data_IF_413649245280
#
_entry.id   IF_413649245280
#
_cell.length_a   1.000
_cell.length_b   1.000
_cell.length_c   1.000
_cell.angle_alpha   90.00
_cell.angle_beta   90.00
_cell.angle_gamma   90.00
#
_symmetry.space_group_name_H-M   'P 1'
#
loop_
_entity.id
_entity.type
_entity.pdbx_description
1 polymer ?
#
# COMPACT_ATOMS: atom_id res chain seq x y z
N UNK A 1 -24.71 11.80 -19.57
CA UNK A 1 -23.05 10.64 -19.63
C UNK A 1 -21.87 10.40 -18.93
N UNK A 2 -22.60 10.52 -17.40
CA UNK A 2 -21.47 10.72 -16.27
C UNK A 2 -21.33 9.74 -15.45
N UNK A 3 -21.75 8.97 -15.47
CA UNK A 3 -21.79 7.91 -14.44
C UNK A 3 -21.61 6.33 -14.27
N UNK A 4 -21.21 6.57 -16.11
CA UNK A 4 -20.30 4.45 -15.75
C UNK A 4 -18.85 5.22 -15.57
N UNK A 5 -18.43 6.56 -15.02
CA UNK A 5 -16.87 6.77 -15.86
C UNK A 5 -16.17 6.38 -14.22
N UNK A 6 -16.89 6.13 -13.38
CA UNK A 6 -15.78 5.33 -12.16
C UNK A 6 -16.23 4.30 -11.26
N UNK A 7 -17.28 3.93 -12.23
CA UNK A 7 -17.79 2.46 -11.58
C UNK A 7 -16.54 1.67 -11.10
N UNK A 8 -15.40 1.24 -11.78
CA UNK A 8 -14.67 0.44 -11.37
C UNK A 8 -13.47 0.88 -10.26
N UNK A 9 -13.23 1.91 -10.79
CA UNK A 9 -12.45 2.75 -9.83
C UNK A 9 -13.10 2.36 -8.17
N UNK A 10 -14.78 3.24 -7.92
CA UNK A 10 -15.10 3.38 -6.41
C UNK A 10 -15.86 1.63 -6.44
N UNK A 11 -15.67 0.42 -7.24
CA UNK A 11 -15.93 -0.72 -6.80
C UNK A 11 -14.30 -1.22 -6.03
N UNK A 12 -13.65 -0.72 -6.44
CA UNK A 12 -12.02 -0.79 -6.38
C UNK A 12 -12.18 -0.75 -4.76
N UNK A 13 -12.04 0.62 -4.73
CA UNK A 13 -11.81 1.32 -3.16
C UNK A 13 -13.12 0.79 -2.36
N UNK A 14 -14.35 -0.05 -2.73
CA UNK A 14 -15.31 -0.76 -1.37
C UNK A 14 -14.37 -1.90 -1.72
N UNK A 15 -14.04 -3.04 -2.27
CA UNK A 15 -13.37 -3.98 -2.07
C UNK A 15 -12.52 -3.55 -1.28
N UNK A 16 -11.38 -2.73 -1.48
CA UNK A 16 -10.08 -2.16 -0.79
C UNK A 16 -10.45 -2.54 1.11
N UNK A 17 -11.72 -1.06 1.08
CA UNK A 17 -12.25 -0.86 2.45
C UNK A 17 -12.44 -2.41 3.39
N UNK A 18 -12.71 -3.19 2.21
CA UNK A 18 -13.15 -4.81 2.99
C UNK A 18 -11.90 -5.49 4.18
N UNK A 19 -10.61 -5.13 3.88
CA UNK A 19 -9.34 -5.22 4.26
C UNK A 19 -8.57 -4.45 5.29
N UNK A 20 -8.08 -5.43 6.46
CA UNK A 20 -7.39 -5.13 7.78
C UNK A 20 -6.29 -5.26 7.58
N UNK A 21 -5.42 -4.39 7.87
CA UNK A 21 -3.83 -4.84 7.96
C UNK A 21 -3.59 -5.55 9.64
N UNK A 22 -2.55 -6.51 9.39
CA UNK A 22 -2.20 -7.21 10.75
C UNK A 22 -0.76 -6.78 10.68
N UNK A 23 -0.43 -5.60 10.56
CA UNK A 23 1.02 -4.81 10.64
C UNK A 23 1.81 -5.23 9.39
N UNK A 24 3.48 -5.32 9.99
CA UNK A 24 4.59 -5.67 9.53
C UNK A 24 5.47 -4.80 8.86
N UNK A 25 4.47 -3.89 8.22
CA UNK A 25 5.21 -2.72 8.50
C UNK A 25 3.68 -1.59 7.85
N UNK A 26 4.14 -0.23 7.56
CA UNK A 26 3.56 0.29 6.67
C UNK A 26 2.60 0.57 5.16
N UNK A 27 3.39 -0.82 4.50
CA UNK A 27 3.00 -0.70 3.01
C UNK A 27 2.12 -0.86 3.20
N UNK A 28 1.12 -1.78 3.13
CA UNK A 28 -0.82 -2.37 3.06
C UNK A 28 -1.58 -0.75 3.20
N UNK A 29 -1.15 -0.15 4.58
CA UNK A 29 -1.23 1.08 4.97
C UNK A 29 -1.58 2.11 3.09
N UNK A 30 0.04 2.31 2.78
CA UNK A 30 0.02 2.87 1.48
C UNK A 30 -0.68 2.12 0.35
N UNK A 31 -1.00 1.15 0.45
CA UNK A 31 -1.50 0.77 -0.91
C UNK A 31 -3.13 0.76 -0.48
N UNK A 32 -4.12 1.05 0.92
CA UNK A 32 -5.19 1.49 1.17
C UNK A 32 -5.49 3.12 0.44
N UNK A 33 -4.55 3.58 1.41
CA UNK A 33 -4.29 5.54 0.51
C UNK A 33 -4.18 5.38 -0.63
N UNK A 34 -3.55 4.82 -1.42
CA UNK A 34 -3.06 5.39 -2.94
C UNK A 34 -4.39 4.51 -3.81
N UNK A 35 -4.69 3.38 -3.49
CA UNK A 35 -6.06 2.80 -3.66
C UNK A 35 -7.71 3.85 -3.07
N UNK A 36 -7.13 4.74 -2.91
CA UNK A 36 -8.47 6.17 -2.84
C UNK A 36 -8.99 5.74 -1.32
N UNK A 37 -8.51 4.87 -0.31
CA UNK A 37 -9.28 4.65 0.98
C UNK A 37 -8.15 5.06 2.28
N UNK A 38 -9.16 5.22 3.14
CA UNK A 38 -8.15 5.74 4.87
C UNK A 38 -9.14 5.02 5.45
N UNK A 39 -9.43 3.56 5.82
CA UNK A 39 -9.75 2.79 7.04
C UNK A 39 -9.08 3.22 8.32
N UNK A 40 -9.40 3.42 9.02
CA UNK A 40 -9.03 3.40 10.74
C UNK A 40 -8.49 1.76 11.19
N UNK A 41 -7.48 1.43 11.61
CA UNK A 41 -7.03 0.29 12.29
C UNK A 41 -5.66 0.23 13.09
N UNK A 42 -6.32 0.11 13.78
CA UNK A 42 -5.00 -0.49 14.72
C UNK A 42 -3.33 -0.71 14.73
N UNK A 43 -3.21 -1.80 13.47
CA UNK A 43 -2.28 -2.35 12.91
C UNK A 43 -1.71 -1.43 11.63
N UNK A 44 -2.82 -0.69 11.08
CA UNK A 44 -2.36 -0.11 10.22
C UNK A 44 -1.15 1.14 10.19
N UNK A 45 -0.45 0.93 9.28
CA UNK A 45 0.72 1.61 9.53
C UNK A 45 1.73 1.48 10.53
N UNK A 46 1.45 0.07 11.24
CA UNK A 46 2.42 -0.17 12.24
C UNK A 46 3.33 -1.49 11.72
N UNK A 47 4.66 -1.42 12.64
CA UNK A 47 5.78 -2.39 12.44
C UNK A 47 5.00 -3.24 13.47
N UNK A 48 5.13 -4.43 12.84
CA UNK A 48 4.33 -5.63 14.16
C UNK A 48 4.75 -6.88 13.78
N UNK A 49 6.16 -7.06 14.64
CA UNK A 49 6.95 -7.94 14.49
C UNK A 49 6.09 -9.73 14.60
N UNK A 50 6.26 -10.53 13.80
CA UNK A 50 5.21 -11.83 14.06
C UNK A 50 4.27 -12.47 15.34
N UNK A 51 5.53 -12.46 16.35
CA UNK A 51 5.49 -13.18 17.46
C UNK A 51 4.77 -12.44 18.16
N UNK A 52 5.14 -10.96 18.06
CA UNK A 52 4.31 -10.16 19.26
C UNK A 52 2.92 -9.95 18.18
N UNK A 53 2.77 -9.85 17.61
CA UNK A 53 1.56 -10.48 16.90
C UNK A 53 0.57 -11.45 17.22
N UNK A 54 1.01 -12.53 17.35
CA UNK A 54 0.57 -13.67 17.52
C UNK A 54 0.08 -13.60 19.25
N UNK A 55 0.79 -13.12 19.96
CA UNK A 55 1.22 -12.66 21.82
C UNK A 55 -0.04 -11.96 22.01
N UNK A 56 -0.12 -10.74 20.89
CA UNK A 56 -1.39 -9.83 21.20
C UNK A 56 -2.76 -10.03 21.02
N UNK A 57 -2.81 -10.87 20.02
CA UNK A 57 -3.98 -11.58 19.40
C UNK A 57 -4.27 -12.52 20.77
N UNK A 58 -3.52 -13.29 21.35
CA UNK A 58 -4.27 -14.48 22.23
C UNK A 58 -4.03 -13.59 23.80
N UNK A 59 -3.96 -12.69 23.79
CA UNK A 59 -4.24 -11.82 24.98
C UNK A 59 -4.87 -10.84 24.95
N UNK A 60 -5.90 -10.77 23.48
CA UNK A 60 -6.44 -9.28 23.38
C UNK A 60 -5.97 -8.36 23.53
N UNK A 61 -4.70 -7.86 22.72
CA UNK A 61 -3.63 -6.88 23.13
C UNK A 61 -4.57 -5.88 25.11
N UNK A 62 -4.48 -7.10 26.03
CA UNK A 62 -4.63 -6.47 27.06
C UNK A 62 -3.45 -5.15 27.37
N UNK A 63 -2.45 -5.63 27.47
CA UNK A 63 -1.64 -4.27 27.87
C UNK A 63 -1.20 -3.30 26.70
N UNK A 64 -1.65 -2.97 26.01
CA UNK A 64 -1.41 -2.33 24.58
C UNK A 64 -2.02 -1.23 24.98
N UNK A 65 -1.64 -0.06 24.85
CA UNK A 65 -1.68 0.95 25.28
C UNK A 65 -2.28 1.08 26.78
N UNK A 66 -1.74 0.23 27.60
CA UNK A 66 -1.91 0.75 29.28
C UNK A 66 -0.91 1.79 30.01
N UNK A 67 -0.98 2.19 31.40
CA UNK A 67 0.06 3.26 31.30
C UNK A 67 1.25 2.98 31.58
N UNK A 68 2.15 3.65 31.19
CA UNK A 68 3.55 3.36 30.89
C UNK A 68 3.69 2.69 29.72
N UNK A 69 3.17 2.25 29.10
CA UNK A 69 3.46 1.08 27.72
C UNK A 69 4.18 1.93 26.45
N UNK A 70 3.51 3.85 26.17
CA UNK A 70 4.20 3.98 25.08
C UNK A 70 5.29 4.62 25.41
N UNK A 71 5.81 4.68 24.10
CA UNK A 71 7.02 5.56 24.05
C UNK A 71 6.67 6.53 22.28
N UNK A 72 7.29 7.66 22.78
CA UNK A 72 7.25 8.95 21.49
C UNK A 72 8.95 8.57 20.90
N UNK A 73 9.19 8.71 20.19
CA UNK A 73 10.36 8.40 19.40
C UNK A 73 10.25 9.01 18.09
N UNK A 74 11.37 9.97 17.32
CA UNK A 74 11.87 9.99 16.11
C UNK A 74 12.44 9.07 14.94
N UNK A 75 11.79 9.00 14.06
CA UNK A 75 12.46 7.92 13.13
C UNK A 75 13.52 9.21 11.98
N UNK A 76 14.34 8.21 11.14
CA UNK A 76 15.48 8.98 10.69
C UNK A 76 14.68 9.87 9.98
N UNK A 77 13.64 9.81 9.70
CA UNK A 77 12.82 10.44 8.18
C UNK A 77 12.41 11.78 9.07
N UNK A 78 12.70 11.98 10.14
CA UNK A 78 11.78 13.32 10.97
C UNK A 78 10.12 13.22 11.54
N UNK A 79 9.99 12.01 11.70
CA UNK A 79 8.61 11.53 11.67
C UNK A 79 8.56 11.09 13.32
N UNK A 80 7.42 11.72 14.09
CA UNK A 80 6.72 11.21 15.43
C UNK A 80 5.84 9.35 15.41
N UNK A 81 6.96 8.20 15.93
CA UNK A 81 6.26 7.09 15.96
C UNK A 81 6.27 6.97 17.48
N UNK A 82 5.24 6.34 17.67
CA UNK A 82 4.87 5.83 19.00
C UNK A 82 4.40 4.42 18.98
N UNK A 83 6.02 3.77 19.99
CA UNK A 83 6.41 2.66 20.12
C UNK A 83 5.60 2.15 21.70
N UNK A 84 4.70 0.88 21.59
CA UNK A 84 4.32 -0.09 22.94
C UNK A 84 5.46 -1.04 23.01
N UNK A 85 5.84 -1.04 24.63
CA UNK A 85 7.11 -1.97 24.79
C UNK A 85 6.54 -2.99 25.14
N UNK A 86 4.92 -3.47 25.50
CA UNK A 86 4.51 -4.57 26.01
C UNK A 86 4.45 -5.32 24.48
N UNK A 87 3.92 -4.62 23.81
CA UNK A 87 3.43 -5.34 22.47
C UNK A 87 4.94 -5.36 21.52
N UNK A 88 6.13 -4.01 21.26
CA UNK A 88 6.99 -4.20 20.29
C UNK A 88 6.75 -3.45 19.36
N UNK A 89 5.62 -2.65 19.28
CA UNK A 89 4.86 -2.45 17.96
C UNK A 89 4.98 -1.01 17.78
N UNK A 90 5.25 -0.93 16.72
CA UNK A 90 6.13 1.09 15.89
C UNK A 90 4.90 1.23 15.26
N UNK A 91 3.97 2.43 15.74
CA UNK A 91 2.52 2.75 14.76
C UNK A 91 3.70 4.40 14.09
N UNK A 92 3.24 4.44 13.10
CA UNK A 92 3.86 5.91 12.60
C UNK A 92 2.24 6.64 12.83
N UNK A 93 2.74 7.77 13.47
CA UNK A 93 1.50 8.68 13.94
C UNK A 93 1.17 9.75 12.97
N UNK A 94 1.75 10.13 11.87
CA UNK A 94 1.77 10.70 11.17
C UNK A 94 2.27 12.23 11.56
N UNK A 95 2.75 12.48 12.15
CA UNK A 95 3.40 13.80 12.70
C UNK A 95 4.65 14.20 12.86
N UNK A 96 5.04 14.99 11.91
CA UNK A 96 6.19 15.85 11.84
C UNK A 96 7.47 16.08 13.35
N UNK A 97 8.24 15.32 13.27
CA UNK A 97 8.99 15.97 14.52
C UNK A 97 9.29 17.59 15.11
N UNK A 98 8.62 18.06 15.94
CA UNK A 98 8.31 19.36 16.54
C UNK A 98 6.60 19.85 15.99
N UNK A 99 5.96 19.17 15.15
CA UNK A 99 4.74 19.26 14.95
C UNK A 99 3.65 19.62 16.41
N UNK A 100 4.32 18.89 17.14
CA UNK A 100 3.48 18.68 18.59
C UNK A 100 4.33 18.60 20.05
N UNK A 101 4.00 18.99 20.70
CA UNK A 101 4.73 18.63 22.40
C UNK A 101 4.58 16.74 22.02
N UNK A 102 5.62 16.26 22.10
CA UNK A 102 5.59 14.52 22.56
C UNK A 102 5.26 14.21 23.80
N UNK A 103 4.54 15.24 24.60
CA UNK A 103 3.58 14.47 25.72
C UNK A 103 2.41 14.73 25.61
N UNK A 104 2.22 15.48 25.26
CA UNK A 104 0.47 15.37 24.71
C UNK A 104 0.46 14.55 23.67
N UNK A 105 1.20 14.37 22.83
CA UNK A 105 1.06 13.24 21.40
C UNK A 105 1.03 11.64 22.23
N UNK A 106 1.59 11.36 23.65
CA UNK A 106 1.78 10.24 23.89
C UNK A 106 0.27 9.95 24.83
N UNK A 107 -0.35 11.15 25.17
CA UNK A 107 -1.85 11.04 25.55
C UNK A 107 -2.90 10.43 24.84
N UNK A 108 -2.42 11.65 23.73
CA UNK A 108 -3.83 11.44 22.49
C UNK A 108 -3.47 9.97 21.56
N UNK A 109 -2.33 9.25 21.42
CA UNK A 109 -2.02 7.85 21.43
C UNK A 109 -2.44 6.89 22.26
N UNK A 110 -2.78 6.90 23.46
CA UNK A 110 -3.19 6.53 24.72
C UNK A 110 -5.49 6.05 24.52
N UNK A 111 -5.64 7.40 23.95
CA UNK A 111 -7.03 7.54 23.55
C UNK A 111 -7.35 6.78 22.16
N UNK A 112 -6.74 7.01 21.18
CA UNK A 112 -6.78 6.81 19.67
C UNK A 112 -6.38 5.10 20.03
N UNK A 113 -5.37 4.39 20.57
CA UNK A 113 -5.14 2.73 21.01
C UNK A 113 -6.39 2.22 21.57
N UNK A 114 -6.93 3.15 22.63
CA UNK A 114 -7.61 2.54 23.29
C UNK A 114 -9.07 2.17 22.28
N UNK A 115 -9.04 3.28 21.18
CA UNK A 115 -10.58 3.01 20.45
C UNK A 115 -10.18 2.10 19.16
N UNK A 116 -9.43 2.00 18.67
CA UNK A 116 -8.67 1.11 17.41
C UNK A 116 -8.38 -0.36 17.84
N UNK A 117 -8.56 -0.18 19.35
CA UNK A 117 -8.23 -1.82 19.60
C UNK A 117 -9.74 -2.59 19.83
N UNK A 118 -10.18 -1.35 20.59
CA UNK A 118 -11.96 -1.89 20.55
C UNK A 118 -12.40 -2.53 19.52
N UNK A 119 -11.84 -1.24 18.62
CA UNK A 119 -12.59 -1.63 16.79
C UNK A 119 -11.85 -2.72 16.36
N UNK A 120 -10.05 -3.19 16.40
CA UNK A 120 -10.02 -4.23 16.06
C UNK A 120 -10.77 -5.41 16.58
N UNK A 121 -10.94 -6.07 17.95
CA UNK A 121 -11.23 -7.16 18.57
C UNK A 121 -12.84 -7.13 17.95
N UNK A 122 -13.52 -6.39 17.95
CA UNK A 122 -15.09 -6.01 17.46
C UNK A 122 -15.12 -6.74 16.14
N UNK A 123 -14.36 -6.06 14.99
CA UNK A 123 -14.08 -6.72 13.64
C UNK A 123 -13.35 -8.13 13.79
N UNK A 124 -12.64 -8.72 14.34
CA UNK A 124 -12.34 -10.15 14.50
C UNK A 124 -13.46 -10.93 15.05
N UNK A 125 -13.88 -10.30 15.82
CA UNK A 125 -15.24 -10.91 16.22
C UNK A 125 -16.53 -11.33 15.67
N UNK A 126 -16.38 -10.60 14.85
CA UNK A 126 -18.00 -10.20 13.59
C UNK A 126 -17.12 -11.22 12.28
N UNK A 127 -15.68 -11.08 11.92
CA UNK A 127 -15.66 -11.67 10.78
C UNK A 127 -15.28 -10.81 9.88
N UNK A 128 -16.20 -9.41 10.33
CA UNK A 128 -16.18 -8.52 9.09
C UNK A 128 -15.14 -8.01 7.89
N UNK A 129 -13.70 -8.63 8.44
CA UNK A 129 -12.45 -8.06 7.37
C UNK A 129 -11.78 -9.06 6.93
N UNK A 130 -11.14 -8.95 5.44
CA UNK A 130 -9.69 -9.82 5.26
C UNK A 130 -8.94 -9.29 5.93
N UNK A 131 -8.17 -10.33 6.97
CA UNK A 131 -7.13 -9.57 6.99
C UNK A 131 -5.46 -10.19 6.95
N UNK A 132 -5.10 -9.12 6.22
CA UNK A 132 -3.85 -9.03 5.71
C UNK A 132 -2.45 -9.35 6.01
N UNK A 133 -1.35 -10.14 5.96
CA UNK A 133 -0.43 -10.22 6.33
C UNK A 133 0.49 -10.57 5.41
N UNK A 134 1.62 -9.78 4.97
CA UNK A 134 2.96 -10.06 4.45
C UNK A 134 4.00 -10.93 5.51
N UNK A 135 3.96 -12.05 4.67
CA UNK A 135 5.24 -13.17 5.17
C UNK A 135 6.35 -13.41 3.96
N UNK A 136 7.30 -13.96 4.43
CA UNK A 136 8.66 -13.77 3.84
C UNK A 136 8.79 -14.86 3.37
N UNK A 137 8.81 -15.31 1.53
CA UNK A 137 8.68 -16.44 0.78
C UNK A 137 8.97 -17.65 1.63
N UNK A 138 10.30 -17.61 2.22
CA UNK A 138 11.04 -18.81 3.01
C UNK A 138 10.51 -19.09 4.14
N UNK A 139 9.45 -18.26 4.72
CA UNK A 139 9.00 -18.65 5.74
C UNK A 139 8.27 -19.95 5.83
N UNK A 140 8.17 -20.35 6.99
CA UNK A 140 7.76 -21.76 7.68
C UNK A 140 6.57 -21.84 7.40
N UNK A 141 5.76 -22.62 7.04
CA UNK A 141 4.06 -22.13 7.11
C UNK A 141 3.34 -22.46 8.18
N UNK A 142 3.79 -23.25 9.67
CA UNK A 142 4.07 -22.79 10.79
C UNK A 142 3.65 -21.70 11.69
N UNK A 143 4.12 -20.81 11.05
CA UNK A 143 3.98 -19.37 11.80
C UNK A 143 2.98 -18.61 11.13
N UNK A 144 2.38 -18.99 9.82
CA UNK A 144 1.32 -18.09 9.97
C UNK A 144 -0.07 -19.34 10.13
N UNK A 145 -0.04 -20.54 10.70
CA UNK A 145 -0.71 -21.38 11.49
C UNK A 145 -0.99 -20.58 12.48
N UNK A 146 0.24 -20.69 13.23
CA UNK A 146 0.18 -19.91 14.52
C UNK A 146 -0.93 -18.59 14.54
N UNK A 147 -0.47 -17.97 13.55
CA UNK A 147 -1.22 -16.49 14.00
C UNK A 147 -2.39 -16.76 13.02
N UNK A 148 -2.85 -17.46 12.44
CA UNK A 148 -4.03 -18.02 12.06
C UNK A 148 -4.91 -18.79 13.27
N UNK A 149 -4.52 -19.41 14.23
CA UNK A 149 -5.18 -20.38 15.72
C UNK A 149 -5.49 -19.04 16.50
N UNK A 150 -4.39 -17.87 16.70
CA UNK A 150 -4.91 -16.60 17.16
C UNK A 150 -5.72 -16.12 16.89
N UNK A 151 -5.76 -15.55 15.79
CA UNK A 151 -7.24 -14.37 14.54
C UNK A 151 -8.08 -15.68 15.36
N UNK A 152 -8.43 -16.98 15.11
CA UNK A 152 -9.84 -17.44 14.97
C UNK A 152 -10.07 -17.80 16.51
N UNK A 153 -9.43 -17.75 17.58
CA UNK A 153 -9.86 -17.57 18.49
C UNK A 153 -10.70 -16.17 18.94
N UNK A 154 -10.64 -15.26 18.44
CA UNK A 154 -11.54 -14.21 18.52
C UNK A 154 -13.14 -14.74 17.31
N UNK A 155 -12.76 -15.13 16.47
CA UNK A 155 -13.99 -15.18 15.32
C UNK A 155 -13.75 -15.53 13.88
N UNK A 156 -14.65 -15.50 12.87
CA UNK A 156 -14.13 -16.29 12.19
C UNK A 156 -14.10 -15.30 10.79
N UNK A 157 -12.64 -14.71 11.01
CA UNK A 157 -12.14 -13.63 9.88
C UNK A 157 -11.11 -13.98 9.32
N UNK A 158 -11.18 -14.20 7.78
CA UNK A 158 -10.32 -14.10 6.72
C UNK A 158 -9.17 -14.49 6.61
N UNK A 159 -7.93 -15.31 6.37
CA UNK A 159 -6.97 -14.09 6.48
C UNK A 159 -6.48 -14.14 5.05
N UNK A 160 -5.62 -13.52 4.65
CA UNK A 160 -4.89 -13.13 3.59
C UNK A 160 -3.10 -13.69 4.02
N UNK A 161 -2.70 -14.10 3.11
CA UNK A 161 -1.38 -14.88 2.93
C UNK A 161 -0.49 -14.09 1.80
N UNK A 162 0.34 -13.00 2.22
CA UNK A 162 0.09 -12.31 0.55
C UNK A 162 2.61 -12.64 0.64
N UNK A 163 2.99 -12.56 -0.20
CA UNK A 163 4.42 -13.15 -0.58
C UNK A 163 4.47 -12.48 -1.88
N UNK A 164 6.33 -11.94 -2.01
CA UNK A 164 6.83 -11.68 -2.96
C UNK A 164 6.72 -12.89 -4.02
N UNK A 165 6.46 -12.62 -5.52
CA UNK A 165 7.18 -13.50 -6.75
C UNK A 165 8.18 -13.86 -6.65
N UNK A 166 8.72 -14.88 -7.28
CA UNK A 166 9.98 -15.29 -7.14
C UNK A 166 11.18 -14.69 -7.83
N UNK A 167 11.99 -14.59 -7.94
CA UNK A 167 13.44 -13.97 -8.42
C UNK A 167 13.15 -14.76 -10.36
N UNK A 168 12.86 -15.63 -10.24
CA UNK A 168 13.06 -15.67 -11.59
C UNK A 168 11.52 -15.45 -12.21
N UNK A 169 10.68 -14.70 -11.90
CA UNK A 169 9.38 -13.93 -12.06
C UNK A 169 9.55 -12.62 -12.13
N UNK A 170 10.19 -11.96 -11.52
CA UNK A 170 10.51 -10.42 -11.07
C UNK A 170 11.21 -9.95 -12.92
N UNK A 171 10.31 -9.55 -13.96
CA UNK A 171 11.30 -9.14 -15.31
C UNK A 171 10.00 -8.71 -15.73
N UNK A 172 9.66 -7.88 -17.31
CA UNK A 172 8.53 -7.54 -18.09
C UNK A 172 7.48 -8.34 -18.36
N UNK A 173 7.98 -9.52 -17.91
CA UNK A 173 6.70 -10.21 -18.05
C UNK A 173 5.62 -10.96 -17.04
N UNK A 174 6.20 -10.44 -15.98
CA UNK A 174 5.43 -10.44 -14.96
C UNK A 174 3.78 -10.63 -14.99
N UNK A 175 3.05 -11.72 -14.73
CA UNK A 175 1.47 -10.89 -14.85
C UNK A 175 1.08 -11.55 -13.24
N UNK A 176 0.13 -10.81 -13.25
CA UNK A 176 -0.66 -11.16 -11.69
C UNK A 176 -1.13 -12.58 -11.84
N UNK A 177 -1.25 -13.65 -10.61
CA UNK A 177 -1.85 -14.51 -10.42
C UNK A 177 -3.15 -14.09 -9.61
N UNK A 178 -4.15 -14.78 -9.88
CA UNK A 178 -5.47 -14.65 -9.11
C UNK A 178 -4.67 -15.16 -7.90
N UNK A 179 -5.68 -14.69 -6.66
CA UNK A 179 -5.39 -15.07 -5.16
C UNK A 179 -6.19 -16.98 -5.86
N UNK A 180 -5.78 -17.57 -4.43
CA UNK A 180 -6.19 -18.81 -4.01
C UNK A 180 -6.60 -19.38 -2.48
N UNK A 181 -7.64 -19.96 -2.59
CA UNK A 181 -8.21 -20.11 -1.38
C UNK A 181 -6.88 -22.05 -0.95
N UNK A 182 -6.12 -21.69 0.26
CA UNK A 182 -5.05 -22.82 0.86
C UNK A 182 -5.61 -23.01 1.85
N UNK A 183 -7.01 -23.09 2.76
CA UNK A 183 -7.27 -23.84 3.52
C UNK A 183 -8.85 -22.92 3.92
N UNK A 184 -10.00 -23.34 5.06
CA UNK A 184 -11.28 -22.88 4.73
C UNK A 184 -11.24 -21.11 4.81
N UNK A 185 -10.26 -20.94 5.83
CA UNK A 185 -10.09 -19.13 5.84
C UNK A 185 -8.73 -18.54 5.52
N UNK A 186 -7.97 -19.19 5.02
CA UNK A 186 -7.03 -18.61 4.52
C UNK A 186 -6.79 -18.55 3.08
N UNK A 187 -6.80 -17.47 2.12
CA UNK A 187 -6.46 -17.22 1.22
C UNK A 187 -5.02 -16.85 0.85
N UNK A 188 -4.47 -17.06 -0.12
CA UNK A 188 -3.07 -16.69 -0.82
C UNK A 188 -2.99 -16.43 -1.68
N UNK A 189 -2.32 -15.38 -2.02
CA UNK A 189 -1.40 -14.68 -3.21
C UNK A 189 -0.18 -14.39 -3.25
N UNK A 190 0.20 -13.24 -3.73
CA UNK A 190 1.31 -13.14 -4.55
C UNK A 190 1.30 -11.71 -5.03
N UNK A 191 2.78 -10.64 -4.89
CA UNK A 191 2.77 -9.41 -5.21
C UNK A 191 4.11 -9.25 -5.83
N UNK A 192 4.39 -8.72 -6.76
CA UNK A 192 5.54 -9.01 -7.40
C UNK A 192 6.96 -8.71 -6.60
N UNK A 193 6.90 -7.14 -5.78
CA UNK A 193 7.98 -7.33 -4.89
C UNK A 193 6.69 -6.55 -3.54
N UNK A 194 7.63 -6.19 -2.62
CA UNK A 194 7.18 -5.47 -1.41
C UNK A 194 7.95 -3.89 -1.56
N UNK A 195 7.26 -3.06 -0.88
CA UNK A 195 8.10 -1.85 -0.56
C UNK A 195 9.37 -2.15 0.27
N UNK A 196 10.69 -1.45 -0.15
CA UNK A 196 11.38 -1.61 0.86
C UNK A 196 11.23 -1.09 2.55
N UNK A 197 11.78 -1.81 3.63
CA UNK A 197 11.50 -1.17 4.59
C UNK A 197 11.62 -0.11 5.10
N UNK A 198 13.05 0.71 4.96
CA UNK A 198 12.98 2.09 4.99
C UNK A 198 11.80 2.98 4.25
N UNK A 199 11.62 2.50 3.12
CA UNK A 199 10.77 3.61 1.83
C UNK A 199 9.10 2.57 1.68
N UNK A 200 8.59 1.95 3.14
CA UNK A 200 7.19 1.69 2.95
C UNK A 200 6.17 2.26 1.84
N UNK A 201 6.45 3.45 1.54
CA UNK A 201 5.94 4.60 0.36
C UNK A 201 5.93 3.92 -0.58
N UNK A 202 6.78 3.47 -1.06
CA UNK A 202 7.34 3.19 -2.21
C UNK A 202 7.06 2.20 -2.88
N UNK A 203 5.35 1.56 -3.10
CA UNK A 203 4.71 0.70 -3.07
C UNK A 203 4.38 0.00 -4.59
N UNK A 204 4.58 -1.30 -4.81
CA UNK A 204 4.03 -1.55 -6.76
C UNK A 204 2.76 -2.05 -6.14
N UNK A 205 1.81 -0.69 -6.46
CA UNK A 205 0.72 -1.10 -6.35
C UNK A 205 -0.55 -1.42 -7.20
N UNK A 206 0.12 -1.77 -8.80
CA UNK A 206 -0.97 -2.46 -9.29
C UNK A 206 -1.31 -4.00 -8.98
N UNK A 207 0.35 -4.72 -8.84
CA UNK A 207 0.38 -6.30 -8.03
C UNK A 207 -0.96 -6.36 -6.76
N UNK A 208 -0.94 -5.28 -6.16
CA UNK A 208 -1.71 -5.41 -4.89
C UNK A 208 -3.13 -5.37 -5.02
N UNK A 209 -3.55 -4.19 -6.23
CA UNK A 209 -4.74 -3.99 -6.41
C UNK A 209 -5.28 -5.39 -7.66
N UNK A 210 -4.53 -5.70 -8.05
CA UNK A 210 -5.07 -7.21 -8.40
C UNK A 210 -5.01 -8.08 -7.45
N UNK A 211 -4.06 -8.30 -6.41
CA UNK A 211 -4.49 -9.24 -5.75
C UNK A 211 -5.82 -9.19 -4.54
N UNK A 212 -5.75 -8.15 -4.26
CA UNK A 212 -6.85 -7.81 -3.16
C UNK A 212 -8.24 -8.00 -3.74
N UNK A 213 -8.47 -7.28 -5.28
CA UNK A 213 -9.93 -7.55 -6.24
C UNK A 213 -10.02 -8.84 -6.17
N UNK A 214 -9.14 -9.71 -6.11
CA UNK A 214 -9.02 -11.29 -6.49
C UNK A 214 -9.58 -12.06 -5.82
N UNK A 215 -8.38 -11.89 -4.12
CA UNK A 215 -8.91 -12.36 -2.75
C UNK A 215 -10.64 -11.89 -2.24
N UNK A 216 -10.75 -10.57 -2.58
CA UNK A 216 -11.74 -10.16 -2.09
C UNK A 216 -13.09 -11.03 -3.24
N UNK A 217 -13.27 -11.01 -4.14
CA UNK A 217 -13.63 -11.70 -5.46
C UNK A 217 -13.83 -13.27 -4.62
N UNK A 218 -12.94 -13.99 -4.55
CA UNK A 218 -12.84 -15.36 -3.65
C UNK A 218 -13.81 -15.53 -2.64
N UNK A 219 -13.79 -14.54 -1.60
CA UNK A 219 -14.15 -14.41 -0.31
C UNK A 219 -15.63 -14.48 -0.51
N UNK A 220 -16.17 -13.39 -1.58
CA UNK A 220 -17.62 -12.97 -1.27
C UNK A 220 -18.13 -13.63 -2.59
N UNK A 221 -17.66 -14.68 -3.34
CA UNK A 221 -18.34 -15.17 -4.33
C UNK A 221 -18.67 -14.40 -5.70
N UNK A 222 -17.76 -13.46 -5.80
CA UNK A 222 -18.02 -12.32 -6.58
C UNK A 222 -16.82 -12.54 -7.70
N UNK A 223 -17.38 -12.50 -9.30
CA UNK A 223 -16.48 -12.33 -10.08
C UNK A 223 -15.14 -11.15 -9.67
N UNK A 224 -14.15 -11.33 -10.10
CA UNK A 224 -12.82 -10.20 -9.79
C UNK A 224 -13.42 -9.34 -11.16
N UNK A 225 -13.04 -7.97 -11.11
CA UNK A 225 -12.90 -7.17 -12.12
C UNK A 225 -11.60 -6.76 -12.98
N UNK A 226 -12.48 -6.21 -14.50
CA UNK A 226 -11.73 -6.43 -15.20
C UNK A 226 -10.69 -5.27 -15.19
N UNK A 227 -9.55 -4.96 -15.28
CA UNK A 227 -8.79 -3.85 -15.45
C UNK A 227 -8.47 -3.90 -16.65
N UNK A 228 -9.43 -3.68 -17.76
CA UNK A 228 -8.82 -3.16 -18.93
C UNK A 228 -8.48 -1.42 -18.97
N UNK A 229 -8.02 -1.38 -19.92
CA UNK A 229 -7.98 0.26 -20.28
C UNK A 229 -9.12 1.15 -20.56
N UNK A 230 -10.41 0.36 -21.30
CA UNK A 230 -11.58 0.80 -21.68
C UNK A 230 -12.23 0.53 -20.15
N UNK A 231 -12.27 0.33 -19.35
CA UNK A 231 -12.61 0.22 -17.90
C UNK A 231 -12.81 1.24 -16.89
N UNK A 232 -11.65 2.17 -16.74
CA UNK A 232 -11.37 3.50 -16.64
C UNK A 232 -11.95 4.48 -17.45
N UNK A 233 -12.67 5.93 -16.59
CA UNK A 233 -13.24 6.33 -17.69
C UNK A 233 -11.80 6.76 -18.30
N UNK A 234 -12.12 7.63 -19.68
CA UNK A 234 -11.34 8.66 -20.42
C UNK A 234 -10.55 9.30 -20.04
N UNK A 235 -8.95 8.85 -19.70
CA UNK A 235 -7.97 9.12 -19.70
C UNK A 235 -7.97 10.28 -20.54
N UNK A 236 -7.12 11.81 -19.83
CA UNK A 236 -6.91 12.50 -21.24
C UNK A 236 -5.75 11.94 -21.77
N UNK A 237 -5.89 11.67 -22.68
CA UNK A 237 -5.15 11.01 -23.95
C UNK A 237 -4.45 12.37 -24.62
N UNK A 238 -3.34 12.67 -24.28
CA UNK A 238 -2.78 13.91 -25.35
C UNK A 238 -2.34 13.20 -26.56
N UNK A 239 -2.89 13.64 -27.36
CA UNK A 239 -2.67 13.34 -28.96
C UNK A 239 -0.71 13.35 -28.87
N UNK A 240 -0.76 12.67 -29.47
CA UNK A 240 0.95 12.80 -29.84
C UNK A 240 1.50 11.08 -30.37
N UNK A 241 2.46 11.35 -31.15
CA UNK A 241 3.03 9.89 -31.59
C UNK A 241 4.21 9.68 -30.64
N UNK A 242 5.39 8.86 -30.71
CA UNK A 242 6.11 8.46 -30.37
C UNK A 242 7.45 9.54 -30.70
N UNK A 243 8.06 10.24 -29.15
CA UNK A 243 9.03 11.77 -29.63
C UNK A 243 10.16 11.07 -28.80
N UNK A 244 10.77 11.38 -29.93
CA UNK A 244 12.65 11.53 -29.05
C UNK A 244 12.92 12.31 -28.32
N UNK A 245 13.38 12.33 -26.68
CA UNK A 245 13.56 13.32 -26.21
C UNK A 245 15.24 13.61 -26.17
N UNK A 246 15.55 14.69 -26.49
CA UNK A 246 17.48 14.87 -26.17
C UNK A 246 17.53 15.93 -25.11
N UNK A 247 18.17 15.55 -24.13
CA UNK A 247 18.56 16.89 -23.00
C UNK A 247 19.43 17.94 -23.63
N UNK A 248 19.03 19.08 -24.03
CA UNK A 248 19.61 20.56 -24.17
C UNK A 248 20.60 20.93 -23.59
N UNK A 249 20.49 20.87 -22.46
CA UNK A 249 21.78 21.41 -21.11
C UNK A 249 23.57 20.40 -21.44
N UNK A 250 24.17 21.62 -21.60
CA UNK A 250 25.33 21.53 -21.43
C UNK A 250 26.01 20.92 -19.76
N UNK A 251 24.91 21.34 -18.97
CA UNK A 251 25.35 21.02 -17.53
C UNK A 251 24.02 20.26 -16.73
N UNK A 252 24.65 19.84 -15.89
CA UNK A 252 23.52 18.92 -15.19
C UNK A 252 22.01 19.98 -14.79
N UNK A 253 20.93 19.28 -15.77
CA UNK A 253 19.84 20.27 -14.97
C UNK A 253 18.34 19.68 -15.80
N UNK A 254 17.45 19.66 -15.54
CA UNK A 254 15.88 19.05 -16.27
C UNK A 254 15.79 19.56 -17.26
N UNK A 255 15.23 18.89 -18.17
CA UNK A 255 14.96 18.74 -19.17
C UNK A 255 13.93 18.26 -19.82
N UNK A 256 12.35 18.52 -19.85
CA UNK A 256 11.32 18.31 -19.44
C UNK A 256 10.57 18.21 -21.18
N UNK A 257 9.33 17.31 -21.25
CA UNK A 257 8.55 17.21 -22.05
C UNK A 257 7.16 18.07 -21.59
N UNK A 258 7.22 19.30 -21.11
CA UNK A 258 5.60 19.81 -20.76
C UNK A 258 4.71 19.75 -21.74
N UNK A 259 3.68 19.11 -20.98
CA UNK A 259 2.17 19.55 -22.10
C UNK A 259 1.50 20.40 -20.78
N UNK A 260 0.94 21.77 -20.67
CA UNK A 260 0.09 22.32 -20.74
C UNK A 260 -1.50 21.70 -20.65
N UNK A 261 -2.24 21.62 -19.49
CA UNK A 261 -3.61 20.80 -19.30
C UNK A 261 -4.23 22.21 -19.01
N UNK A 262 -5.33 22.22 -19.07
CA UNK A 262 -6.58 23.48 -18.81
C UNK A 262 -6.91 22.76 -17.22
N UNK A 263 -6.91 23.65 -16.44
CA UNK A 263 -6.93 22.90 -15.02
C UNK A 263 -8.71 22.97 -14.87
N UNK A 264 -9.37 23.78 -15.43
CA UNK A 264 -10.73 24.22 -15.32
C UNK A 264 -11.31 22.80 -15.89
N UNK A 265 -11.29 22.28 -16.73
CA UNK A 265 -11.71 20.25 -16.65
C UNK A 265 -11.34 19.89 -15.66
N UNK A 266 -10.17 19.78 -14.54
CA UNK A 266 -9.68 19.14 -13.72
C UNK A 266 -10.19 19.70 -12.37
N UNK A 267 -11.64 18.74 -11.49
CA UNK A 267 -12.34 19.00 -10.43
C UNK A 267 -10.64 18.93 -9.10
N UNK A 268 -11.71 19.68 -8.45
CA UNK A 268 -10.64 20.10 -7.45
C UNK A 268 -10.91 18.97 -5.65
N UNK A 269 -11.45 18.11 -5.47
CA UNK A 269 -11.82 17.35 -4.66
C UNK A 269 -11.06 15.77 -5.20
N UNK A 270 -10.08 15.68 -5.57
CA UNK A 270 -9.61 14.61 -6.86
C UNK A 270 -7.90 14.65 -6.70
N UNK A 271 -7.06 13.27 -6.23
CA UNK A 271 -5.84 12.99 -6.78
C UNK A 271 -5.89 13.28 -8.64
N UNK A 272 -4.85 13.72 -9.28
CA UNK A 272 -4.76 13.53 -10.56
C UNK A 272 -3.35 12.68 -10.84
N UNK A 273 -3.21 11.84 -11.72
CA UNK A 273 -2.26 11.18 -12.16
C UNK A 273 -2.02 11.17 -13.40
N UNK A 274 -0.43 11.79 -13.67
CA UNK A 274 -0.01 12.02 -15.04
C UNK A 274 0.82 10.52 -15.13
N UNK A 275 0.90 9.45 -16.16
CA UNK A 275 0.85 8.73 -16.48
C UNK A 275 1.94 8.58 -18.14
N UNK A 276 2.96 7.74 -18.50
CA UNK A 276 3.16 7.68 -19.61
C UNK A 276 4.28 6.75 -20.19
N UNK A 277 4.83 6.11 -20.99
CA UNK A 277 5.64 5.24 -21.06
C UNK A 277 6.60 5.71 -21.95
N UNK A 278 8.02 5.80 -21.46
CA UNK A 278 9.45 5.97 -21.83
C UNK A 278 10.05 4.70 -22.37
N UNK A 279 10.76 4.97 -23.54
CA UNK A 279 11.63 4.03 -23.56
C UNK A 279 13.16 4.77 -23.75
N UNK A 280 13.64 4.08 -22.65
CA UNK A 280 15.16 4.52 -22.28
C UNK A 280 16.11 4.12 -22.92
N UNK A 281 17.11 4.49 -23.85
CA UNK A 281 18.31 3.67 -25.06
C UNK A 281 19.23 3.50 -23.39
N UNK A 282 19.99 2.83 -24.25
CA UNK A 282 21.08 2.14 -23.49
C UNK A 282 22.04 3.34 -23.49
N UNK A 283 22.58 3.90 -24.38
CA UNK A 283 23.16 5.54 -24.45
C UNK A 283 22.23 6.72 -23.53
N UNK A 284 21.79 5.88 -23.06
CA UNK A 284 21.10 7.42 -21.76
C UNK A 284 22.02 7.69 -20.82
N UNK A 285 22.22 8.98 -20.51
CA UNK A 285 23.67 9.28 -19.78
C UNK A 285 22.87 10.17 -18.56
N UNK A 286 21.58 9.89 -18.70
CA UNK A 286 20.89 11.23 -17.44
C UNK A 286 20.66 10.16 -16.35
N UNK A 287 20.61 11.02 -15.13
CA UNK A 287 20.88 10.10 -13.70
C UNK A 287 19.42 9.84 -13.06
N UNK A 288 17.96 10.81 -13.80
CA UNK A 288 17.30 9.99 -13.35
C UNK A 288 16.00 10.86 -14.62
N UNK A 289 14.67 9.96 -14.78
CA UNK A 289 14.09 9.57 -15.85
C UNK A 289 12.36 9.62 -14.79
N UNK A 290 11.65 11.13 -14.62
CA UNK A 290 10.36 10.86 -13.64
C UNK A 290 9.41 11.76 -14.40
N UNK A 291 8.51 11.47 -13.56
CA UNK A 291 6.71 12.36 -14.16
C UNK A 291 6.90 13.29 -13.04
N UNK A 292 6.26 14.21 -13.22
CA UNK A 292 5.32 15.64 -12.42
C UNK A 292 3.99 15.94 -12.86
N UNK A 293 3.36 15.87 -12.01
CA UNK A 293 1.93 16.67 -12.07
C UNK A 293 1.75 17.78 -10.99
N UNK A 294 1.46 18.72 -11.32
CA UNK A 294 1.10 19.57 -9.99
C UNK A 294 2.39 20.01 -9.37
N UNK A 295 1.93 20.57 -8.03
CA UNK A 295 3.42 21.29 -7.51
C UNK A 295 3.77 20.11 -6.48
N UNK A 296 3.22 18.91 -6.49
CA UNK A 296 3.71 18.25 -5.18
C UNK A 296 2.94 16.59 -5.75
N UNK A 297 4.22 15.58 -5.40
CA UNK A 297 3.72 13.99 -5.67
C UNK A 297 3.61 13.38 -4.65
N UNK A 298 1.62 13.14 -4.98
CA UNK A 298 1.24 12.12 -3.47
C UNK A 298 1.56 10.74 -3.57
N UNK A 299 2.39 10.15 -4.85
CA UNK A 299 2.73 8.55 -5.04
C UNK A 299 3.74 8.44 -6.26
N UNK A 300 4.20 7.83 -6.68
CA UNK A 300 4.76 7.91 -8.09
C UNK A 300 5.79 6.74 -8.37
N UNK A 301 5.90 6.89 -9.63
CA UNK A 301 7.16 5.43 -9.94
C UNK A 301 7.73 6.34 -11.46
N UNK A 302 9.28 6.40 -10.62
CA UNK A 302 10.51 6.82 -11.74
C UNK A 302 11.15 5.66 -12.61
N UNK A 303 11.80 6.16 -13.87
CA UNK A 303 12.33 4.78 -14.88
C UNK A 303 13.36 4.29 -14.01
N UNK A 304 13.53 3.39 -14.07
CA UNK A 304 14.94 2.12 -13.48
C UNK A 304 15.39 2.24 -13.68
N UNK A 305 16.84 3.10 -13.99
CA UNK A 305 17.84 3.27 -14.82
C UNK A 305 18.59 1.74 -14.93
N UNK A 306 18.57 1.04 -13.88
CA UNK A 306 19.08 -0.45 -14.66
C UNK A 306 18.73 -0.95 -15.59
N UNK A 307 17.39 -0.57 -16.24
CA UNK A 307 16.57 -1.48 -17.12
C UNK A 307 17.16 -0.31 -18.27
N UNK A 308 17.70 -1.18 -19.79
CA UNK A 308 17.76 0.03 -21.06
C UNK A 308 16.78 -1.01 -22.13
N UNK A 309 16.59 -0.33 -23.11
CA UNK A 309 16.28 -0.57 -24.30
C UNK A 309 14.92 -1.54 -23.97
N UNK A 310 14.31 -1.07 -23.41
CA UNK A 310 13.07 -1.23 -22.80
C UNK A 310 11.96 -0.21 -22.33
N UNK A 311 10.54 -0.79 -23.02
CA UNK A 311 9.26 0.94 -22.46
C UNK A 311 9.41 0.20 -20.47
N UNK A 312 9.23 1.31 -20.00
CA UNK A 312 9.00 2.11 -18.78
C UNK A 312 7.49 2.73 -18.58
N UNK A 313 6.83 2.29 -17.94
CA UNK A 313 5.79 3.25 -17.31
C UNK A 313 6.25 3.89 -16.04
N UNK A 314 6.24 5.65 -16.67
CA UNK A 314 6.57 5.87 -15.31
C UNK A 314 5.38 7.52 -14.70
N UNK A 315 5.02 7.48 -13.86
CA UNK A 315 3.76 8.21 -13.22
C UNK A 315 4.12 8.95 -11.97
N UNK A 316 3.18 9.98 -11.16
CA UNK A 316 3.08 10.73 -10.57
C UNK A 316 1.74 11.51 -10.35
#
# INVERSE_FOLDING_TARGET
>A
MTGIRNAVAARLSERLHGFRSLGGNCEFGFVQRYGGVEPSGLLRFAYTPMEDLIRGLRCGFADFGAPGDLRIAISDGGTYYCHSVAYNIWSNTGHPAGSIDPDVLVEREYGRLAHLKRKMLDELADGSKILVRKVDRDAPDSDFERLAEAVWAHGPSTLLRVVEAGPDRVGSDWRPEPARRVADRVIAGQVRRFAPTAQAWEIDLEPWLHLIDSAYALEHGAPPTTFEAGAFGAALTLPGGLRRHAGRHAATALSAYTRAVEPSGLGTDRAYVFSTWVWIPEAFAGERVFAVAGHGRLGWRDADLSRRDCWQRVWA
#
